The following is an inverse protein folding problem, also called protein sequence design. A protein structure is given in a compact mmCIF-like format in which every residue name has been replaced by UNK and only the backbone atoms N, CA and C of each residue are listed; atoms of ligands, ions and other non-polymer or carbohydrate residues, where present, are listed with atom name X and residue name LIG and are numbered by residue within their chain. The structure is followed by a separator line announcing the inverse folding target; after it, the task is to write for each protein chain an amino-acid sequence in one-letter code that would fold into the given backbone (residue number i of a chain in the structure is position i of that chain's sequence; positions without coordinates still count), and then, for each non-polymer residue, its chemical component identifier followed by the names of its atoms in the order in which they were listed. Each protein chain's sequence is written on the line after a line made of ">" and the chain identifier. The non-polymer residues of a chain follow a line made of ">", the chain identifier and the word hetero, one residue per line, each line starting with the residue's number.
data_IF_391988997407
#
_entry.id   IF_391988997407
#
_cell.length_a   1.000
_cell.length_b   1.000
_cell.length_c   1.000
_cell.angle_alpha   90.00
_cell.angle_beta   90.00
_cell.angle_gamma   90.00
#
_symmetry.space_group_name_H-M   'P 1'
#
loop_
_entity.id
_entity.type
_entity.pdbx_description
1 polymer ?
#
# COMPACT_ATOMS: atom_id res chain seq x y z
N UNK A 1 -52.79 -22.51 5.15
CA UNK A 1 -52.95 -21.51 4.08
C UNK A 1 -53.23 -20.41 4.01
N UNK A 2 -52.32 -19.47 4.34
CA UNK A 2 -52.79 -17.86 4.98
C UNK A 2 -53.19 -17.20 3.53
N UNK A 3 -54.02 -15.64 3.94
CA UNK A 3 -54.60 -15.41 1.87
C UNK A 3 -53.61 -14.65 1.23
N UNK A 4 -52.29 -14.63 1.36
CA UNK A 4 -50.95 -14.03 1.28
C UNK A 4 -49.97 -14.98 0.35
N UNK A 5 -50.75 -16.76 0.47
CA UNK A 5 -50.29 -17.40 -0.43
C UNK A 5 -48.41 -17.86 0.06
N UNK A 6 -48.12 -17.49 1.00
CA UNK A 6 -47.04 -17.49 2.06
C UNK A 6 -46.87 -19.08 2.49
N UNK A 7 -45.89 -19.40 2.56
CA UNK A 7 -45.72 -20.98 3.65
C UNK A 7 -44.91 -20.20 4.64
N UNK A 8 -45.39 -20.64 6.36
CA UNK A 8 -45.02 -20.05 7.33
C UNK A 8 -44.66 -21.51 8.17
N UNK A 9 -43.35 -21.51 8.79
CA UNK A 9 -43.06 -22.74 9.39
C UNK A 9 -42.08 -22.16 10.43
N UNK A 10 -43.03 -23.02 11.45
CA UNK A 10 -42.20 -22.47 12.90
C UNK A 10 -41.15 -23.45 13.78
N UNK A 11 -40.13 -23.39 13.46
CA UNK A 11 -39.28 -24.16 14.17
C UNK A 11 -39.58 -24.33 16.01
N UNK A 12 -40.03 -25.56 16.15
CA UNK A 12 -40.09 -26.12 17.43
C UNK A 12 -38.57 -26.86 17.82
N UNK A 13 -37.95 -26.60 18.60
CA UNK A 13 -36.53 -27.41 18.83
C UNK A 13 -36.44 -26.97 20.77
N UNK A 14 -35.92 -27.98 21.37
CA UNK A 14 -35.49 -28.63 22.54
C UNK A 14 -34.21 -27.99 23.19
N UNK A 15 -33.87 -27.20 21.88
CA UNK A 15 -32.15 -26.66 21.84
C UNK A 15 -32.10 -25.25 21.32
N UNK A 16 -31.37 -23.89 21.23
CA UNK A 16 -31.34 -23.26 20.82
C UNK A 16 -30.76 -23.67 19.26
N UNK A 17 -31.46 -23.20 18.45
CA UNK A 17 -31.49 -23.32 16.85
C UNK A 17 -30.72 -22.25 16.22
N UNK A 18 -29.34 -23.41 15.48
CA UNK A 18 -28.17 -22.52 15.16
C UNK A 18 -28.99 -21.63 13.99
N UNK A 19 -28.30 -20.60 13.36
CA UNK A 19 -28.29 -19.16 12.45
C UNK A 19 -28.32 -20.46 10.89
N UNK A 20 -27.64 -21.20 10.49
CA UNK A 20 -27.10 -22.05 9.82
C UNK A 20 -28.29 -23.19 9.27
N UNK A 21 -29.11 -23.96 10.60
CA UNK A 21 -30.66 -24.37 10.85
C UNK A 21 -31.47 -23.85 10.08
N UNK A 22 -31.88 -23.01 10.49
CA UNK A 22 -32.86 -21.93 10.40
C UNK A 22 -32.99 -21.36 8.87
N UNK A 23 -31.34 -20.93 8.29
CA UNK A 23 -31.53 -20.69 7.23
C UNK A 23 -31.87 -21.74 5.80
N UNK A 24 -31.07 -22.75 6.22
CA UNK A 24 -31.65 -24.73 5.33
C UNK A 24 -33.12 -24.57 5.36
N UNK A 25 -33.59 -24.37 6.93
CA UNK A 25 -35.13 -24.72 6.80
C UNK A 25 -35.94 -23.17 6.05
N UNK A 26 -35.44 -22.27 6.21
CA UNK A 26 -36.62 -21.45 5.23
C UNK A 26 -35.65 -21.53 3.34
N UNK A 27 -34.62 -22.00 3.26
CA UNK A 27 -34.35 -22.26 1.86
C UNK A 27 -35.17 -23.25 1.17
N UNK A 28 -35.27 -24.18 1.97
CA UNK A 28 -36.47 -25.44 1.60
C UNK A 28 -37.83 -25.14 1.63
N UNK A 29 -38.38 -24.45 2.43
CA UNK A 29 -39.41 -23.78 2.18
C UNK A 29 -40.05 -22.67 1.76
N UNK A 30 -38.73 -21.85 0.98
CA UNK A 30 -39.15 -21.11 -0.25
C UNK A 30 -39.19 -21.55 -1.62
N UNK A 31 -37.83 -22.67 -1.72
CA UNK A 31 -37.98 -23.66 -2.75
C UNK A 31 -39.56 -24.36 -2.85
N UNK A 32 -40.02 -24.84 -1.92
CA UNK A 32 -41.40 -25.59 -2.08
C UNK A 32 -42.56 -24.98 -2.04
N UNK A 33 -42.80 -23.65 -1.70
CA UNK A 33 -43.68 -22.63 -1.54
C UNK A 33 -43.57 -21.79 -3.47
N UNK A 34 -42.09 -21.92 -3.86
CA UNK A 34 -41.95 -21.55 -5.76
C UNK A 34 -42.59 -22.42 -6.42
N UNK A 35 -42.53 -23.98 -5.79
CA UNK A 35 -43.08 -25.25 -6.92
C UNK A 35 -44.51 -25.05 -6.58
N UNK A 36 -45.42 -24.65 -5.29
CA UNK A 36 -46.73 -25.30 -5.63
C UNK A 36 -47.17 -24.27 -5.77
N UNK A 37 -46.59 -22.70 -6.15
CA UNK A 37 -47.19 -21.14 -6.41
C UNK A 37 -46.91 -21.63 -8.17
N UNK A 38 -46.28 -22.13 -8.60
CA UNK A 38 -45.83 -22.62 -9.86
C UNK A 38 -46.74 -23.44 -10.46
N UNK A 39 -47.35 -24.40 -10.04
CA UNK A 39 -47.99 -25.57 -10.57
C UNK A 39 -49.30 -25.39 -9.99
N UNK A 40 -50.10 -24.12 -9.10
CA UNK A 40 -51.23 -24.03 -9.38
C UNK A 40 -51.57 -22.65 -10.34
N UNK A 41 -50.57 -21.88 -11.02
CA UNK A 41 -50.54 -21.14 -12.14
C UNK A 41 -50.33 -21.78 -13.10
N UNK A 42 -50.47 -23.06 -13.16
CA UNK A 42 -49.98 -23.68 -14.73
C UNK A 42 -48.65 -23.29 -15.67
N UNK A 43 -47.27 -22.58 -14.76
CA UNK A 43 -46.64 -22.61 -15.17
C UNK A 43 -45.77 -23.70 -15.76
N UNK A 44 -45.25 -23.79 -16.85
CA UNK A 44 -44.19 -24.89 -17.26
C UNK A 44 -43.06 -25.18 -16.65
N UNK A 45 -42.54 -26.28 -16.62
CA UNK A 45 -41.17 -26.65 -15.79
C UNK A 45 -40.15 -25.51 -16.59
N UNK A 46 -40.24 -25.22 -17.76
CA UNK A 46 -39.53 -24.57 -18.67
C UNK A 46 -39.45 -23.43 -17.93
N UNK A 47 -40.44 -22.62 -17.77
CA UNK A 47 -40.27 -21.33 -17.82
C UNK A 47 -40.65 -20.98 -16.26
N UNK A 48 -40.56 -22.45 -15.29
CA UNK A 48 -39.91 -21.53 -13.92
C UNK A 48 -38.61 -21.84 -13.79
N UNK A 49 -37.74 -22.48 -15.00
CA UNK A 49 -36.14 -22.21 -14.79
C UNK A 49 -35.78 -21.26 -15.34
N UNK A 50 -36.59 -20.33 -16.59
CA UNK A 50 -36.17 -19.24 -16.94
C UNK A 50 -36.67 -17.78 -15.88
N UNK A 51 -37.58 -18.25 -15.08
CA UNK A 51 -38.02 -17.03 -14.13
C UNK A 51 -36.58 -17.36 -12.79
N UNK A 52 -36.16 -18.60 -12.64
CA UNK A 52 -35.23 -18.49 -11.62
C UNK A 52 -33.56 -18.41 -12.12
N UNK A 53 -33.81 -18.30 -13.50
CA UNK A 53 -32.28 -18.39 -14.27
C UNK A 53 -31.78 -16.65 -13.71
N UNK A 54 -30.58 -16.72 -12.68
CA UNK A 54 -30.14 -15.52 -12.46
C UNK A 54 -29.40 -14.53 -13.18
N UNK A 55 -29.96 -14.05 -13.82
CA UNK A 55 -29.66 -12.93 -14.97
C UNK A 55 -28.35 -12.44 -14.68
N UNK A 56 -27.95 -12.89 -16.06
CA UNK A 56 -26.72 -12.54 -16.48
C UNK A 56 -26.30 -11.17 -16.95
N UNK A 57 -26.01 -10.24 -15.84
CA UNK A 57 -25.24 -9.18 -15.99
C UNK A 57 -23.96 -9.06 -16.31
N UNK A 58 -23.86 -8.62 -17.68
CA UNK A 58 -22.80 -8.89 -18.84
C UNK A 58 -21.96 -7.05 -18.77
N UNK A 59 -21.03 -7.37 -17.67
CA UNK A 59 -20.78 -5.96 -17.61
C UNK A 59 -19.71 -5.42 -18.94
N UNK A 60 -20.75 -4.95 -20.01
CA UNK A 60 -19.68 -4.44 -21.05
C UNK A 60 -18.95 -2.97 -20.25
N UNK A 61 -17.72 -2.46 -19.73
CA UNK A 61 -16.80 -1.29 -20.14
C UNK A 61 -17.14 -0.79 -21.35
N UNK A 62 -17.96 0.68 -21.38
CA UNK A 62 -17.38 1.50 -22.83
C UNK A 62 -16.17 2.22 -22.69
N UNK A 63 -14.79 1.39 -22.75
CA UNK A 63 -13.93 2.23 -22.95
C UNK A 63 -13.28 2.27 -24.15
N UNK A 64 -12.45 3.30 -24.63
CA UNK A 64 -12.54 3.41 -26.05
C UNK A 64 -10.65 2.91 -25.78
N UNK A 65 -10.65 2.15 -25.09
CA UNK A 65 -8.66 2.36 -25.19
C UNK A 65 -8.54 0.29 -25.24
N UNK A 66 -7.93 0.18 -25.97
CA UNK A 66 -7.54 -1.49 -26.98
C UNK A 66 -7.49 -2.11 -25.14
N UNK A 67 -7.13 -1.72 -23.75
CA UNK A 67 -6.53 -1.97 -22.55
C UNK A 67 -7.48 -3.17 -22.30
N UNK A 68 -9.12 -3.19 -22.47
CA UNK A 68 -10.00 -3.86 -22.14
C UNK A 68 -9.99 -5.34 -22.50
N UNK A 69 -9.62 -5.80 -23.48
CA UNK A 69 -9.25 -6.70 -23.97
C UNK A 69 -8.01 -7.55 -23.53
N UNK A 70 -7.72 -7.53 -22.83
CA UNK A 70 -6.37 -8.00 -21.96
C UNK A 70 -6.56 -9.21 -21.10
N UNK A 71 -6.00 -10.08 -21.82
CA UNK A 71 -6.40 -11.43 -21.67
C UNK A 71 -5.90 -11.76 -19.90
N UNK A 72 -6.58 -12.96 -19.62
CA UNK A 72 -6.84 -13.14 -17.71
C UNK A 72 -5.27 -13.11 -17.25
N UNK A 73 -4.36 -14.03 -18.37
CA UNK A 73 -3.20 -14.45 -17.76
C UNK A 73 -2.42 -12.97 -17.74
N UNK A 74 -2.03 -11.80 -18.47
CA UNK A 74 -2.01 -10.49 -18.44
C UNK A 74 -2.76 -9.92 -16.90
N UNK A 75 -3.56 -9.86 -16.82
CA UNK A 75 -4.20 -8.90 -15.47
C UNK A 75 -3.45 -9.69 -14.71
N UNK A 76 -3.45 -11.45 -14.61
CA UNK A 76 -2.52 -11.27 -13.27
C UNK A 76 -1.62 -11.30 -13.00
N UNK A 77 -0.39 -11.04 -14.39
CA UNK A 77 1.23 -10.63 -14.35
C UNK A 77 0.76 -9.16 -13.59
N UNK A 78 -0.07 -8.19 -14.15
CA UNK A 78 0.38 -6.95 -13.60
C UNK A 78 0.16 -7.03 -12.20
N UNK A 79 -0.78 -7.82 -11.96
CA UNK A 79 -0.95 -8.05 -10.10
C UNK A 79 0.53 -8.25 -9.47
N UNK A 80 0.42 -9.79 -9.84
CA UNK A 80 2.26 -9.84 -9.06
C UNK A 80 2.90 -8.98 -9.31
N UNK A 81 3.13 -8.38 -10.49
CA UNK A 81 4.01 -7.16 -10.97
C UNK A 81 4.02 -6.04 -9.77
N UNK A 82 2.49 -5.54 -9.65
CA UNK A 82 2.42 -4.41 -8.70
C UNK A 82 3.08 -4.69 -7.07
N UNK A 83 2.13 -6.55 -6.90
CA UNK A 83 2.21 -7.30 -5.51
C UNK A 83 4.11 -6.94 -5.56
N UNK A 84 5.14 -7.26 -6.15
CA UNK A 84 6.15 -7.53 -6.20
C UNK A 84 6.89 -6.17 -5.79
N UNK A 85 6.49 -5.07 -6.59
CA UNK A 85 6.95 -3.73 -6.12
C UNK A 85 6.64 -3.09 -4.88
N UNK A 86 5.32 -3.41 -4.72
CA UNK A 86 4.93 -3.01 -3.30
C UNK A 86 5.38 -3.74 -2.26
N UNK A 87 5.79 -4.29 -2.56
CA UNK A 87 6.85 -5.51 -0.94
C UNK A 87 7.95 -5.36 -1.35
N UNK A 88 9.08 -4.83 -2.29
CA UNK A 88 9.89 -4.91 -2.68
C UNK A 88 10.43 -3.28 -2.14
N UNK A 89 9.51 -2.89 -1.92
CA UNK A 89 9.76 -1.56 -2.03
C UNK A 89 9.37 -0.94 0.22
N UNK A 90 8.53 -2.09 0.14
CA UNK A 90 8.35 -2.05 1.66
C UNK A 90 9.42 -2.56 2.36
N UNK A 91 10.53 -3.23 1.74
CA UNK A 91 11.53 -3.75 2.41
C UNK A 91 12.82 -2.77 2.16
N UNK A 92 12.72 -2.11 0.88
CA UNK A 92 14.03 -0.89 0.65
C UNK A 92 13.32 0.48 1.77
N UNK A 93 12.47 0.78 1.59
CA UNK A 93 11.95 1.77 2.38
C UNK A 93 12.29 1.65 3.73
N UNK A 94 11.81 0.51 4.80
CA UNK A 94 12.52 0.31 5.83
C UNK A 94 13.97 0.03 6.34
N UNK A 95 14.28 -0.83 5.30
CA UNK A 95 15.46 -1.14 5.33
C UNK A 95 16.72 0.58 5.59
N UNK A 96 16.17 1.05 4.72
CA UNK A 96 17.23 2.58 4.97
C UNK A 96 16.73 3.57 5.98
N UNK A 97 15.64 3.45 6.38
CA UNK A 97 14.89 4.00 7.16
C UNK A 97 15.88 3.66 8.19
N UNK A 98 15.85 2.26 8.87
CA UNK A 98 16.65 1.76 9.60
C UNK A 98 18.56 1.92 10.10
N UNK A 99 18.78 1.70 8.90
CA UNK A 99 20.19 2.00 8.42
C UNK A 99 20.46 3.98 9.35
N UNK A 100 19.70 4.81 8.51
CA UNK A 100 20.43 5.94 8.87
C UNK A 100 20.00 6.33 10.45
N UNK A 101 18.93 5.68 11.17
CA UNK A 101 18.87 6.08 12.44
C UNK A 101 19.67 5.41 13.18
N UNK A 102 20.16 4.38 13.09
CA UNK A 102 21.35 3.18 13.40
C UNK A 102 22.85 4.21 13.28
N UNK A 103 22.72 4.85 12.42
CA UNK A 103 23.72 5.56 12.11
C UNK A 103 23.92 7.11 13.11
N UNK A 104 23.16 7.83 12.82
CA UNK A 104 22.70 8.94 13.83
C UNK A 104 22.43 8.54 15.05
N UNK A 105 22.08 7.40 15.60
CA UNK A 105 22.19 7.30 17.24
C UNK A 105 23.47 7.01 17.90
N UNK A 106 24.24 6.38 16.53
CA UNK A 106 25.80 5.48 16.90
C UNK A 106 26.99 6.61 16.93
N UNK A 107 26.90 7.55 16.32
CA UNK A 107 27.38 8.80 16.34
C UNK A 107 27.03 9.77 17.65
N UNK A 108 26.16 9.94 17.98
CA UNK A 108 25.34 10.90 18.90
C UNK A 108 26.32 10.11 20.51
N UNK A 109 25.97 8.25 19.99
CA UNK A 109 26.29 7.83 21.40
C UNK A 109 27.52 7.45 21.57
N UNK A 110 28.54 7.78 20.60
CA UNK A 110 30.30 7.46 20.39
C UNK A 110 30.89 8.22 20.62
N UNK A 111 30.05 10.10 21.40
CA UNK A 111 30.46 11.04 21.14
C UNK A 111 31.68 11.70 19.20
N UNK A 112 31.51 11.08 18.55
CA UNK A 112 32.06 11.31 17.52
C UNK A 112 31.38 12.48 17.05
N UNK A 113 30.12 13.10 17.62
CA UNK A 113 29.60 14.35 17.05
C UNK A 113 30.16 15.42 17.78
N UNK A 114 31.10 15.39 18.71
CA UNK A 114 31.34 16.18 19.44
C UNK A 114 32.65 16.62 18.81
N UNK A 115 33.54 15.61 18.18
CA UNK A 115 34.10 15.86 17.21
C UNK A 115 34.22 16.77 15.96
N UNK A 116 33.13 16.29 15.39
CA UNK A 116 32.56 16.71 13.80
C UNK A 116 31.70 17.77 13.71
N UNK A 117 31.12 17.83 15.18
CA UNK A 117 30.47 19.41 15.16
C UNK A 117 31.72 20.65 15.34
N UNK A 118 32.68 20.37 15.65
CA UNK A 118 33.71 21.36 15.68
C UNK A 118 34.34 21.77 14.33
N UNK A 119 33.72 20.54 13.45
CA UNK A 119 34.70 20.71 12.03
C UNK A 119 33.80 21.49 11.02
N UNK A 120 32.41 20.79 11.28
CA UNK A 120 31.33 21.20 9.92
C UNK A 120 30.20 21.43 11.02
N UNK A 121 29.37 22.25 10.24
CA UNK A 121 28.30 22.58 11.15
C UNK A 121 27.15 21.76 10.88
N UNK A 122 26.48 21.43 12.20
CA UNK A 122 25.31 19.93 12.52
C UNK A 122 24.39 19.84 11.66
N UNK A 123 23.98 20.84 10.89
CA UNK A 123 22.58 21.29 9.70
C UNK A 123 23.30 20.43 8.59
N UNK A 124 24.42 21.04 8.23
CA UNK A 124 25.18 20.20 6.79
C UNK A 124 25.72 19.21 6.61
N UNK A 125 25.99 18.14 8.07
CA UNK A 125 26.33 16.78 8.42
C UNK A 125 25.18 15.79 8.38
N UNK A 126 24.02 16.98 8.65
CA UNK A 126 22.93 15.92 8.42
C UNK A 126 22.19 15.97 7.33
N UNK A 127 22.33 16.83 6.31
CA UNK A 127 21.47 16.96 5.10
C UNK A 127 22.62 16.22 4.20
N UNK A 128 24.14 16.24 4.59
CA UNK A 128 25.11 15.52 3.69
C UNK A 128 24.60 13.96 3.87
N UNK A 129 24.54 13.46 4.83
CA UNK A 129 24.05 12.05 5.11
C UNK A 129 22.52 11.85 4.67
N UNK A 130 21.69 12.35 4.75
CA UNK A 130 20.28 11.94 4.38
C UNK A 130 20.70 12.09 2.36
N UNK A 131 21.63 13.19 2.39
CA UNK A 131 21.29 12.69 0.14
C UNK A 131 22.72 11.82 0.16
N UNK A 132 23.60 11.21 0.97
CA UNK A 132 24.45 10.16 0.62
C UNK A 132 23.32 8.64 0.63
N UNK A 133 22.80 8.57 1.97
CA UNK A 133 21.35 7.85 2.06
C UNK A 133 20.51 7.30 0.73
N UNK A 134 19.95 8.83 0.01
CA UNK A 134 19.06 8.65 -0.85
C UNK A 134 20.16 8.13 -2.18
N UNK A 135 21.09 8.52 -2.12
CA UNK A 135 21.58 8.65 -3.47
C UNK A 135 22.59 6.56 -3.40
N UNK A 136 22.68 6.13 -2.35
CA UNK A 136 22.78 4.80 -2.01
C UNK A 136 21.50 4.15 -2.50
N UNK A 137 20.60 4.28 -1.76
CA UNK A 137 19.16 3.96 -2.10
C UNK A 137 18.61 4.18 -3.84
N UNK A 138 19.22 5.52 -4.72
CA UNK A 138 19.11 5.43 -5.80
C UNK A 138 19.47 4.01 -6.84
N UNK A 139 21.28 3.93 -6.82
CA UNK A 139 21.95 2.87 -6.83
C UNK A 139 21.71 1.42 -6.99
N UNK A 140 20.84 1.57 -5.80
CA UNK A 140 20.01 0.22 -5.01
C UNK A 140 19.02 -0.21 -6.42
N UNK A 141 18.45 0.67 -6.18
CA UNK A 141 17.13 1.01 -7.38
C UNK A 141 17.76 0.10 -8.97
N UNK A 142 18.67 1.55 -9.55
CA UNK A 142 19.53 0.95 -10.30
C UNK A 142 19.78 -0.34 -10.55
N UNK A 143 20.56 -0.85 -9.95
CA UNK A 143 21.01 -2.32 -9.90
C UNK A 143 19.76 -3.62 -9.57
N UNK A 144 18.76 -2.96 -9.21
CA UNK A 144 17.70 -4.34 -9.38
C UNK A 144 17.15 -3.87 -10.59
N UNK A 145 16.59 -2.69 -11.05
CA UNK A 145 16.39 -2.42 -12.53
C UNK A 145 17.49 -3.60 -13.20
N UNK A 146 18.31 -2.94 -13.26
CA UNK A 146 19.87 -4.27 -14.00
C UNK A 146 19.38 -5.17 -13.79
N UNK A 147 19.26 -5.56 -13.04
CA UNK A 147 19.73 -7.40 -12.31
C UNK A 147 17.82 -7.81 -12.91
N UNK A 148 16.72 -7.03 -13.26
CA UNK A 148 15.83 -7.71 -13.90
C UNK A 148 15.88 -7.54 -14.73
N UNK A 149 16.40 -6.80 -15.44
CA UNK A 149 17.18 -6.70 -17.20
C UNK A 149 17.27 -7.95 -17.54
N UNK A 150 18.72 -8.38 -16.86
CA UNK A 150 19.62 -8.91 -16.96
C UNK A 150 19.22 -10.99 -16.84
N UNK A 151 18.03 -10.76 -15.82
CA UNK A 151 17.06 -11.84 -16.16
C UNK A 151 16.70 -12.12 -16.92
N UNK A 152 15.97 -11.23 -17.68
CA UNK A 152 15.22 -11.19 -19.03
C UNK A 152 15.57 -11.80 -19.93
N UNK A 153 16.70 -11.58 -20.07
CA UNK A 153 17.69 -11.71 -21.24
C UNK A 153 18.62 -13.31 -20.73
N UNK A 154 18.97 -13.68 -19.83
CA UNK A 154 20.14 -14.85 -19.18
C UNK A 154 19.21 -16.05 -19.19
N UNK A 155 17.82 -16.21 -18.22
CA UNK A 155 16.67 -16.88 -18.44
C UNK A 155 16.13 -17.28 -19.09
N UNK A 156 15.78 -16.70 -20.44
CA UNK A 156 14.60 -16.49 -21.54
C UNK A 156 12.99 -16.64 -20.70
N UNK A 157 13.69 -16.08 -19.71
CA UNK A 157 12.08 -15.77 -19.19
C UNK A 157 10.74 -15.32 -20.02
N UNK A 158 11.09 -15.01 -21.59
CA UNK A 158 10.18 -14.95 -22.64
C UNK A 158 9.77 -15.77 -23.16
N UNK A 159 10.29 -16.63 -23.10
CA UNK A 159 9.38 -17.94 -23.40
C UNK A 159 8.42 -18.80 -22.24
N UNK A 160 9.36 -18.56 -21.34
CA UNK A 160 8.41 -18.44 -19.79
C UNK A 160 6.82 -17.75 -19.88
N UNK A 161 7.29 -16.64 -20.46
CA UNK A 161 6.12 -15.75 -20.07
C UNK A 161 5.23 -15.48 -21.29
N UNK A 162 5.65 -16.24 -22.51
CA UNK A 162 4.67 -16.51 -24.08
C UNK A 162 3.64 -18.32 -23.45
N UNK A 163 3.98 -18.77 -22.75
CA UNK A 163 3.34 -19.75 -21.68
C UNK A 163 2.08 -19.20 -21.39
N UNK A 164 2.35 -18.17 -20.62
CA UNK A 164 0.98 -17.96 -20.41
C UNK A 164 0.32 -16.42 -20.74
N UNK A 165 0.92 -16.27 -22.34
CA UNK A 165 0.55 -15.12 -23.28
C UNK A 165 0.52 -13.64 -22.23
N UNK A 166 1.52 -13.67 -22.09
CA UNK A 166 2.01 -12.48 -21.17
C UNK A 166 2.88 -11.36 -22.34
N UNK A 167 2.56 -10.13 -22.14
CA UNK A 167 3.38 -9.15 -22.97
C UNK A 167 3.78 -8.28 -22.09
N UNK A 168 4.65 -7.44 -22.24
CA UNK A 168 5.25 -6.12 -21.84
C UNK A 168 4.22 -5.21 -22.54
N UNK A 169 2.63 -4.83 -21.97
CA UNK A 169 2.13 -3.34 -22.46
C UNK A 169 2.39 -2.21 -21.48
N UNK A 170 1.99 -1.44 -22.03
CA UNK A 170 1.51 0.09 -21.42
C UNK A 170 1.50 0.02 -20.08
N UNK A 171 -0.11 -0.32 -19.79
CA UNK A 171 0.39 -1.12 -18.26
C UNK A 171 1.18 -1.06 -17.43
N UNK A 172 1.69 -2.60 -17.98
CA UNK A 172 3.22 -2.65 -17.05
C UNK A 172 3.92 -1.85 -16.72
N UNK A 173 4.24 -1.16 -17.85
CA UNK A 173 5.69 -0.26 -18.17
C UNK A 173 5.01 0.76 -17.04
N UNK A 174 4.06 1.15 -17.18
CA UNK A 174 3.61 1.98 -15.74
C UNK A 174 3.67 1.82 -14.92
N UNK A 175 2.87 0.50 -14.23
CA UNK A 175 3.54 0.24 -12.95
C UNK A 175 4.77 0.44 -12.55
N UNK A 176 5.90 -0.43 -13.70
CA UNK A 176 6.86 0.21 -12.84
C UNK A 176 7.42 1.37 -12.85
N UNK A 177 7.50 2.15 -13.76
CA UNK A 177 7.54 3.61 -13.70
C UNK A 177 7.41 4.53 -12.43
N UNK A 178 5.68 4.03 -11.86
CA UNK A 178 5.42 4.81 -11.13
C UNK A 178 5.56 4.23 -9.94
N UNK A 179 6.05 2.88 -10.04
CA UNK A 179 6.59 2.31 -8.60
C UNK A 179 8.22 2.55 -8.23
N UNK A 180 9.05 3.09 -9.34
CA UNK A 180 10.64 3.69 -9.38
C UNK A 180 10.03 4.98 -8.25
N UNK A 181 9.46 6.26 -9.25
CA UNK A 181 9.04 7.57 -8.71
C UNK A 181 8.95 7.47 -7.27
N UNK A 182 7.77 6.39 -7.23
CA UNK A 182 7.25 6.54 -5.58
C UNK A 182 8.23 5.79 -4.64
N UNK A 183 9.30 4.71 -4.96
CA UNK A 183 10.00 4.39 -4.34
C UNK A 183 10.37 5.35 -3.65
N UNK A 184 11.24 6.04 -4.81
CA UNK A 184 12.25 7.18 -4.57
C UNK A 184 11.49 8.17 -3.44
N UNK A 185 10.64 8.50 -3.54
CA UNK A 185 9.60 9.76 -3.27
C UNK A 185 9.58 8.75 -1.06
N UNK A 186 9.36 7.54 -1.32
CA UNK A 186 9.10 6.64 -0.08
C UNK A 186 9.74 6.68 0.68
N UNK A 187 11.39 6.12 0.15
CA UNK A 187 12.26 6.32 0.50
C UNK A 187 12.92 7.75 1.42
N UNK A 188 12.43 8.75 0.32
CA UNK A 188 13.15 9.82 0.93
C UNK A 188 12.50 10.55 2.08
N UNK A 189 10.64 10.26 2.04
CA UNK A 189 10.11 10.32 3.11
C UNK A 189 10.34 9.90 4.71
N UNK A 190 10.64 8.33 4.62
CA UNK A 190 10.56 7.28 5.77
C UNK A 190 12.14 8.08 6.67
N UNK A 191 13.31 8.04 5.89
CA UNK A 191 14.78 8.16 5.97
C UNK A 191 14.86 9.33 6.78
N UNK A 192 13.77 10.51 6.23
CA UNK A 192 13.92 11.70 6.85
C UNK A 192 13.05 11.69 8.39
N UNK A 193 11.60 10.83 8.95
CA UNK A 193 11.17 10.67 9.45
C UNK A 193 12.06 9.61 10.47
N UNK A 194 12.49 8.72 9.99
CA UNK A 194 13.83 8.04 10.52
C UNK A 194 15.08 8.47 11.49
N UNK A 195 15.63 9.89 10.46
CA UNK A 195 16.82 10.29 10.63
C UNK A 195 15.80 11.29 12.09
N UNK A 196 14.77 11.67 11.95
CA UNK A 196 14.26 12.62 13.63
C UNK A 196 14.20 12.07 14.52
N UNK A 197 13.58 10.44 14.28
CA UNK A 197 13.53 9.30 16.08
C UNK A 197 15.13 9.38 15.74
N UNK A 198 15.97 8.45 15.08
CA UNK A 198 17.24 8.74 15.35
C UNK A 198 17.90 9.69 15.94
N UNK A 199 17.72 10.65 15.78
CA UNK A 199 18.51 12.06 16.49
C UNK A 199 17.89 11.94 18.14
N UNK A 200 16.49 11.32 18.32
CA UNK A 200 15.80 11.66 19.66
C UNK A 200 15.88 10.59 20.46
N UNK A 201 16.72 9.85 20.07
CA UNK A 201 17.03 8.37 20.78
C UNK A 201 18.23 8.73 21.43
N UNK A 202 18.59 8.21 22.73
CA UNK A 202 19.63 8.80 23.46
C UNK A 202 20.55 8.08 23.53
N UNK A 203 20.63 6.11 23.40
CA UNK A 203 20.94 5.25 23.53
C UNK A 203 20.67 4.04 21.99
N UNK A 204 21.61 3.31 21.62
CA UNK A 204 21.59 2.33 20.58
C UNK A 204 20.70 2.11 20.78
N UNK A 205 20.35 0.79 21.92
CA UNK A 205 19.78 -0.15 22.35
C UNK A 205 18.14 0.27 22.55
N UNK A 206 18.33 1.51 22.41
CA UNK A 206 16.44 2.13 22.43
C UNK A 206 15.89 1.98 21.15
N UNK A 207 16.69 1.99 20.08
CA UNK A 207 16.45 2.55 18.74
C UNK A 207 15.66 1.71 18.38
N UNK A 208 15.43 0.28 18.37
CA UNK A 208 14.58 -0.55 17.67
C UNK A 208 12.85 -0.17 18.63
N UNK A 209 12.69 0.72 19.63
CA UNK A 209 11.67 1.12 20.38
C UNK A 209 11.62 2.12 19.72
N UNK A 210 12.61 3.13 19.40
CA UNK A 210 11.93 4.61 18.57
C UNK A 210 11.52 4.51 17.44
N UNK A 211 11.91 3.18 16.77
CA UNK A 211 11.74 3.05 15.04
C UNK A 211 10.74 1.96 14.83
N UNK A 212 9.52 1.86 16.14
CA UNK A 212 8.74 1.09 16.16
C UNK A 212 7.34 1.97 15.27
N UNK A 213 6.84 3.51 15.96
CA UNK A 213 6.08 4.17 15.37
C UNK A 213 6.05 3.89 13.72
N UNK A 214 7.68 4.39 13.25
CA UNK A 214 7.55 4.31 11.83
C UNK A 214 7.25 2.99 10.78
N UNK A 215 8.00 2.13 11.90
CA UNK A 215 7.59 0.34 11.11
C UNK A 215 6.16 0.53 11.02
N UNK A 216 5.21 0.93 12.28
CA UNK A 216 3.94 0.80 12.07
C UNK A 216 3.16 1.56 10.85
N UNK A 217 4.01 2.42 10.81
CA UNK A 217 3.28 3.75 9.67
C UNK A 217 3.36 2.76 8.15
N UNK A 218 5.02 2.01 8.29
CA UNK A 218 4.87 1.76 6.73
C UNK A 218 4.44 0.37 7.12
N UNK A 219 3.99 -0.72 7.89
CA UNK A 219 3.37 -1.33 7.89
C UNK A 219 1.39 -1.10 7.57
N UNK A 220 1.16 -0.12 7.77
CA UNK A 220 -0.19 0.42 8.18
C UNK A 220 -0.46 0.74 5.85
N UNK A 221 0.96 1.71 5.57
CA UNK A 221 0.89 1.76 4.46
C UNK A 221 0.97 0.73 3.32
N UNK A 222 1.82 -0.31 3.85
CA UNK A 222 2.08 -1.61 3.03
C UNK A 222 0.61 -2.40 2.92
N UNK A 223 -0.43 -2.64 4.25
CA UNK A 223 -1.52 -3.53 4.33
C UNK A 223 -2.49 -2.49 3.61
N UNK A 224 -2.37 -1.50 3.61
CA UNK A 224 -3.98 -0.75 2.87
C UNK A 224 -3.70 -0.89 1.12
N UNK A 225 -1.83 -0.68 0.71
CA UNK A 225 -1.71 -1.04 -0.60
C UNK A 225 -2.40 -2.63 -1.05
N UNK A 226 -1.95 -3.21 -0.26
CA UNK A 226 -2.32 -4.81 -0.51
C UNK A 226 -4.05 -4.88 -0.33
N UNK A 227 -4.50 -4.46 0.50
CA UNK A 227 -6.09 -4.41 0.72
C UNK A 227 -6.48 -3.85 -0.38
N UNK A 228 -5.88 -2.69 -0.94
CA UNK A 228 -7.07 -2.08 -2.53
C UNK A 228 -6.30 -2.37 -3.76
N UNK A 229 -5.16 -3.54 -3.70
CA UNK A 229 -4.79 -3.69 -4.52
C UNK A 229 -5.84 -4.04 -5.76
N UNK A 230 -6.45 -4.90 -5.38
CA UNK A 230 -8.18 -5.89 -6.45
C UNK A 230 -8.71 -4.49 -6.77
N UNK A 231 -8.82 -3.10 -5.82
CA UNK A 231 -9.54 -2.32 -6.10
C UNK A 231 -9.13 -1.27 -6.45
N UNK A 232 -7.96 -0.90 -7.64
CA UNK A 232 -7.24 0.28 -7.73
C UNK A 232 -8.21 1.80 -7.67
N UNK A 233 -9.29 1.58 -8.06
CA UNK A 233 -9.93 2.59 -8.17
C UNK A 233 -11.09 3.05 -6.93
N UNK A 234 -10.69 2.39 -5.87
CA UNK A 234 -11.87 2.78 -4.87
C UNK A 234 -11.61 3.99 -4.31
N UNK A 235 -12.38 4.04 -3.29
CA UNK A 235 -12.18 5.71 -2.39
C UNK A 235 -11.35 5.48 -1.36
N UNK A 236 -11.10 4.82 -0.96
CA UNK A 236 -10.02 4.27 -0.12
C UNK A 236 -8.79 4.46 -0.82
N UNK A 237 -8.03 3.77 -2.15
CA UNK A 237 -7.16 4.33 -2.73
C UNK A 237 -6.96 5.37 -3.04
N UNK A 238 -7.92 6.11 -3.52
CA UNK A 238 -7.84 7.43 -4.51
C UNK A 238 -7.48 8.24 -3.00
N UNK A 239 -8.59 8.16 -1.46
CA UNK A 239 -8.07 9.11 -0.79
C UNK A 239 -6.28 8.66 -0.11
N UNK A 240 -5.75 7.51 0.12
CA UNK A 240 -4.58 7.24 0.98
C UNK A 240 -3.58 8.07 -0.26
N UNK A 241 -4.18 7.81 -1.73
CA UNK A 241 -3.05 7.86 -2.48
C UNK A 241 -2.45 9.47 -2.10
N UNK A 242 -3.40 10.21 -1.35
CA UNK A 242 -2.83 11.83 -1.60
C UNK A 242 -2.77 11.89 0.24
N UNK A 243 -2.31 10.80 0.92
CA UNK A 243 -1.73 11.02 2.51
C UNK A 243 -0.40 10.78 2.39
N UNK A 244 0.27 11.78 2.86
CA UNK A 244 1.72 11.53 2.87
C UNK A 244 2.46 10.45 3.50
N UNK A 245 3.47 9.39 2.85
CA UNK A 245 4.03 8.45 3.77
C UNK A 245 2.98 7.04 3.04
N UNK A 246 1.46 7.21 2.74
CA UNK A 246 0.81 6.13 2.41
C UNK A 246 1.06 6.27 1.05
N UNK A 247 0.85 7.67 0.55
CA UNK A 247 0.80 7.78 -1.16
C UNK A 247 1.92 6.91 -2.12
N UNK A 248 3.64 7.38 -1.71
CA UNK A 248 3.87 5.86 -2.45
C UNK A 248 3.42 4.73 -2.70
N UNK A 249 3.08 3.83 -1.63
CA UNK A 249 2.89 2.68 -1.78
C UNK A 249 1.36 2.40 -2.35
N UNK A 250 0.45 3.41 -2.53
CA UNK A 250 -0.71 3.13 -3.36
C UNK A 250 -0.75 4.31 -4.54
N UNK A 251 0.07 4.85 -4.91
CA UNK A 251 0.53 4.96 -6.53
C UNK A 251 0.78 3.78 -7.45
N UNK A 252 1.47 2.71 -6.65
CA UNK A 252 1.80 1.50 -7.29
C UNK A 252 0.33 0.71 -7.73
N UNK A 253 -0.29 0.69 -6.11
CA UNK A 253 -1.56 0.06 -6.89
C UNK A 253 -2.36 0.84 -7.86
N UNK A 254 -2.63 1.94 -7.77
CA UNK A 254 -3.17 2.97 -8.49
C UNK A 254 -2.77 2.84 -10.22
N UNK A 255 -1.31 2.93 -10.41
CA UNK A 255 -0.92 2.42 -11.78
C UNK A 255 -1.13 1.13 -12.37
N UNK A 256 -2.08 0.52 -11.70
CA UNK A 256 -2.99 -0.52 -12.21
C UNK A 256 -3.80 -0.28 -13.20
N UNK A 257 -4.58 0.73 -13.22
CA UNK A 257 -5.68 1.32 -13.19
C UNK A 257 -5.07 2.24 -14.73
N UNK A 258 -5.73 1.83 -16.22
CA UNK A 258 -5.74 2.69 -17.06
C UNK A 258 -6.11 3.94 -17.02
N UNK A 259 -6.71 4.22 -16.09
CA UNK A 259 -6.93 6.00 -16.11
C UNK A 259 -6.07 6.76 -14.80
N UNK A 260 -5.33 6.24 -14.55
CA UNK A 260 -4.44 7.11 -13.66
C UNK A 260 -3.75 7.95 -14.39
N UNK A 261 -4.34 9.19 -14.04
CA UNK A 261 -3.50 10.71 -15.32
C UNK A 261 -2.40 11.21 -14.34
N UNK A 262 -1.57 11.16 -15.27
CA UNK A 262 -0.06 11.73 -14.89
C UNK A 262 0.04 13.20 -14.08
N UNK A 263 -0.94 13.99 -13.88
CA UNK A 263 -1.41 15.01 -12.96
C UNK A 263 -1.89 14.42 -11.28
N UNK A 264 -2.23 13.48 -11.15
CA UNK A 264 -2.59 12.98 -10.04
C UNK A 264 -1.47 12.40 -8.95
N UNK A 265 -0.86 11.89 -10.48
CA UNK A 265 1.26 10.97 -9.62
C UNK A 265 1.89 11.92 -9.56
N UNK A 266 1.60 13.36 -10.24
CA UNK A 266 2.84 14.35 -10.11
C UNK A 266 1.91 15.25 -8.59
N UNK A 267 0.76 15.34 -8.48
CA UNK A 267 0.08 16.06 -7.42
C UNK A 267 0.46 15.45 -5.69
N UNK A 268 0.19 13.99 -5.95
CA UNK A 268 0.51 13.09 -4.80
C UNK A 268 1.74 13.24 -4.45
N UNK A 269 2.81 12.80 -5.29
CA UNK A 269 4.16 13.20 -4.98
C UNK A 269 4.49 14.52 -4.62
N UNK A 270 4.13 15.14 -5.29
CA UNK A 270 4.01 16.66 -4.86
C UNK A 270 3.65 17.12 -2.87
N UNK A 271 2.81 16.46 -3.08
CA UNK A 271 1.90 16.57 -1.40
C UNK A 271 3.30 16.03 -0.37
N UNK A 272 3.51 14.61 -1.03
CA UNK A 272 4.21 14.33 0.02
C UNK A 272 5.84 14.66 0.19
N UNK A 273 6.58 15.48 -1.35
CA UNK A 273 7.89 16.18 -0.63
C UNK A 273 7.50 17.23 -0.23
N UNK A 274 6.03 17.98 -0.05
CA UNK A 274 5.89 19.01 0.70
C UNK A 274 6.02 18.86 2.05
N UNK A 275 5.01 17.35 2.96
CA UNK A 275 5.26 16.77 3.84
C UNK A 275 7.18 16.39 4.24
N UNK A 276 7.45 16.01 3.68
CA UNK A 276 9.03 15.65 3.53
C UNK A 276 9.65 17.07 3.56
N UNK A 277 9.64 18.32 3.22
CA UNK A 277 10.03 19.57 4.10
C UNK A 277 9.69 20.08 4.62
N UNK A 278 8.54 19.87 5.31
CA UNK A 278 7.80 20.22 6.70
C UNK A 278 8.71 18.97 7.96
N UNK A 279 9.14 18.17 7.50
CA UNK A 279 10.01 17.25 7.93
C UNK A 279 11.18 17.49 8.66
N UNK A 280 11.85 17.95 7.38
CA UNK A 280 13.24 18.37 7.31
C UNK A 280 13.17 19.80 7.95
N UNK A 281 12.29 20.26 7.91
CA UNK A 281 12.33 21.69 8.82
C UNK A 281 12.54 21.37 10.21
N UNK A 282 11.52 20.38 10.50
CA UNK A 282 11.31 19.88 12.12
C UNK A 282 12.76 19.17 12.34
N UNK A 283 13.37 18.24 11.63
CA UNK A 283 14.70 17.35 11.50
C UNK A 283 15.86 18.32 12.17
N UNK A 284 16.02 19.57 11.40
CA UNK A 284 17.04 20.55 12.01
C UNK A 284 16.77 21.46 12.97
N UNK A 285 15.63 22.07 13.40
CA UNK A 285 15.28 22.63 14.61
C UNK A 285 15.55 21.41 15.54
N UNK A 286 14.80 20.58 15.94
CA UNK A 286 14.94 18.91 16.97
C UNK A 286 16.68 19.05 16.49
N UNK A 287 17.68 18.78 15.79
CA UNK A 287 18.89 18.09 15.74
C UNK A 287 19.76 19.52 16.86
N UNK A 288 19.33 20.40 16.27
CA UNK A 288 20.17 21.28 17.32
C UNK A 288 19.84 21.12 18.47
N UNK A 289 18.92 21.04 19.24
CA UNK A 289 18.07 21.08 20.32
C UNK A 289 19.08 19.45 21.26
N UNK A 290 18.98 18.33 20.35
CA UNK A 290 19.14 17.12 20.62
C UNK A 290 20.58 16.95 20.74
N UNK A 291 21.30 17.92 20.00
CA UNK A 291 22.82 17.86 19.99
C UNK A 291 23.25 18.36 21.39
N UNK A 292 22.57 19.56 21.69
CA UNK A 292 23.61 20.42 22.50
C UNK A 292 22.54 20.40 23.89
N UNK A 293 21.54 19.17 23.85
CA UNK A 293 20.74 19.77 25.03
C UNK A 293 20.19 18.00 25.82
N UNK A 294 21.46 17.25 26.34
CA UNK A 294 20.84 16.49 26.80
C UNK A 294 19.77 16.02 28.11
N UNK A 295 18.52 16.62 27.69
CA UNK A 295 17.51 16.29 28.32
C UNK A 295 16.39 14.94 27.38
N UNK A 296 15.28 15.03 28.14
CA UNK A 296 14.64 13.38 27.89
C UNK A 296 13.31 14.17 27.61
N UNK A 297 12.74 14.11 25.76
CA UNK A 297 11.75 13.92 26.22
C UNK A 297 11.09 14.75 24.83
N UNK A 298 10.20 13.76 23.91
CA UNK A 298 9.84 14.19 22.76
C UNK A 298 8.98 15.52 22.67
N UNK A 299 7.92 15.55 23.41
CA UNK A 299 6.71 15.97 24.21
C UNK A 299 7.52 17.41 25.10
N UNK A 300 8.38 17.16 25.31
CA UNK A 300 9.13 19.36 25.69
C UNK A 300 9.58 19.72 24.44
N UNK A 301 10.75 18.82 23.84
CA UNK A 301 11.18 19.43 22.61
C UNK A 301 10.19 19.94 21.31
N UNK A 302 8.94 19.30 21.45
CA UNK A 302 7.98 19.89 20.19
C UNK A 302 7.26 21.05 20.76
N UNK A 303 7.27 21.37 22.08
CA UNK A 303 6.84 21.99 23.37
C UNK A 303 7.23 23.19 23.14
N UNK A 304 9.11 23.38 23.13
CA UNK A 304 8.97 24.91 22.97
C UNK A 304 10.08 25.06 21.55
N UNK A 305 9.48 24.29 20.55
CA UNK A 305 9.51 24.21 19.22
C UNK A 305 8.17 25.27 18.36
N UNK A 306 6.95 25.01 19.19
CA UNK A 306 5.89 26.05 19.06
C UNK A 306 5.75 27.19 19.61
N UNK A 307 6.55 27.27 20.52
CA UNK A 307 6.91 28.94 22.04
C UNK A 307 7.81 29.98 21.48
N UNK A 308 8.72 29.46 19.98
CA UNK A 308 9.59 30.74 20.07
C UNK A 308 8.75 31.01 18.43
#
# INVERSE_FOLDING_TARGET
>A
MNQNRTLQGTIISEKRVSHEDSQKVQALLTAIQTNMVAGELNINKEDLQKLQAQSKVDNKVISNDEVDKVSEGQKIFNYALAYGIIFLMFFIVLNYASQIAMEIASEKTSRVIEMIITSISPIQHIFAKILGVIAVAVTQIILIVLMAVICIFAFDLKDLLQGFNVEMNQLSWQIIIVGIISSIVGIMAYVLLAAILGSLTSRIEDLNQSLMPLTLLGMIAFYIAIFTINNPDGQLALITSYIPFLAPFQLVVRAQTSGLQIHEVILSSLISIVMVAVLIWIAIKTYKDSVLTFERGLFNSMKRVFKK
#
